data_IF_516433561584
#
_entry.id   IF_516433561584
#
_cell.length_a   1.000
_cell.length_b   1.000
_cell.length_c   1.000
_cell.angle_alpha   90.00
_cell.angle_beta   90.00
_cell.angle_gamma   90.00
#
_symmetry.space_group_name_H-M   'P 1'
#
loop_
_entity.id
_entity.type
_entity.pdbx_description
1 polymer ?
#
# COMPACT_ATOMS: atom_id res chain seq x y z
N UNK A 1 -0.56 21.47 17.97
CA UNK A 1 0.42 21.39 16.70
C UNK A 1 -0.60 21.27 15.75
N UNK A 2 -0.44 22.19 14.80
CA UNK A 2 -1.39 22.47 13.41
C UNK A 2 -1.31 21.01 12.92
N UNK A 3 -2.47 20.45 12.35
CA UNK A 3 -2.73 19.27 11.56
C UNK A 3 -2.09 20.03 9.91
N UNK A 4 -0.73 19.92 9.51
CA UNK A 4 -0.74 20.03 7.66
C UNK A 4 -1.49 18.49 7.17
N UNK A 5 -2.47 19.07 6.26
CA UNK A 5 -2.88 17.70 5.88
C UNK A 5 -2.63 18.44 4.07
N UNK A 6 -1.90 17.52 3.47
CA UNK A 6 -2.56 17.91 2.12
C UNK A 6 -2.88 17.73 1.31
N UNK A 7 -3.52 18.65 0.58
CA UNK A 7 -4.43 18.47 -0.31
C UNK A 7 -3.85 18.28 -2.38
N UNK A 8 -3.03 18.22 -1.89
CA UNK A 8 -2.61 17.84 -3.53
C UNK A 8 -2.68 16.94 -4.66
N UNK A 9 -2.99 15.53 -3.76
CA UNK A 9 -3.18 14.54 -3.77
C UNK A 9 -5.00 14.06 -3.98
N UNK A 10 -4.99 13.27 -5.20
CA UNK A 10 -6.34 13.01 -4.95
C UNK A 10 -6.73 11.30 -5.24
N UNK A 11 -5.87 10.26 -5.07
CA UNK A 11 -5.85 8.48 -4.79
C UNK A 11 -5.47 8.67 -3.51
N UNK A 12 -4.87 9.74 -2.67
CA UNK A 12 -4.34 9.53 -1.43
C UNK A 12 -4.32 10.45 -0.63
N UNK A 13 -4.54 10.71 1.14
CA UNK A 13 -4.50 11.83 1.96
C UNK A 13 -2.99 11.65 2.68
N UNK A 14 -2.28 12.77 2.73
CA UNK A 14 -0.99 12.90 3.25
C UNK A 14 -1.31 13.66 4.57
N UNK A 15 -1.76 13.21 5.57
CA UNK A 15 -1.16 14.08 6.84
C UNK A 15 -0.04 14.31 7.52
N UNK A 16 0.01 15.34 8.43
CA UNK A 16 1.39 15.45 9.44
C UNK A 16 1.57 15.57 10.72
N UNK A 17 1.48 14.44 11.61
CA UNK A 17 1.45 14.37 13.03
C UNK A 17 2.61 14.19 14.07
N UNK A 18 3.83 14.95 13.33
CA UNK A 18 5.37 14.29 13.97
C UNK A 18 5.14 13.51 15.47
N UNK A 19 5.83 12.54 15.25
CA UNK A 19 6.84 12.05 14.81
C UNK A 19 6.49 11.40 13.18
N UNK A 20 5.31 11.15 13.34
CA UNK A 20 4.17 10.32 12.13
C UNK A 20 3.44 10.64 10.91
N UNK A 21 3.75 10.39 10.07
CA UNK A 21 2.88 10.77 8.77
C UNK A 21 1.68 9.32 8.54
N UNK A 22 0.76 10.07 8.18
CA UNK A 22 -0.24 9.16 7.95
C UNK A 22 -0.65 9.21 6.48
N UNK A 23 -0.56 8.07 5.46
CA UNK A 23 -0.82 7.78 4.10
C UNK A 23 -2.07 7.21 4.26
N UNK A 24 -3.32 7.85 3.81
CA UNK A 24 -4.56 6.91 3.67
C UNK A 24 -4.68 6.66 2.26
N UNK A 25 -5.31 5.61 1.74
CA UNK A 25 -5.48 5.36 0.55
C UNK A 25 -6.92 5.49 0.46
N UNK A 26 -7.18 6.72 -1.06
CA UNK A 26 -8.32 7.24 -1.28
C UNK A 26 -9.11 7.12 -2.32
N UNK A 27 -9.35 5.67 -2.73
CA UNK A 27 -10.22 5.33 -4.30
C UNK A 27 -11.52 4.84 -3.86
N UNK A 28 -12.76 5.01 -3.32
CA UNK A 28 -14.01 4.65 -2.97
C UNK A 28 -14.63 3.74 -4.20
N UNK A 29 -14.76 3.06 -3.91
CA UNK A 29 -15.40 2.39 -2.30
C UNK A 29 -14.59 1.30 -1.86
N UNK A 30 -12.95 0.91 -2.73
CA UNK A 30 -13.04 -0.20 -2.61
C UNK A 30 -11.10 0.08 -2.32
N UNK A 31 -10.94 1.52 -1.92
CA UNK A 31 -9.51 1.65 -2.42
C UNK A 31 -8.69 0.66 -3.12
N UNK A 32 -9.26 0.61 -4.78
CA UNK A 32 -8.45 -0.32 -5.94
C UNK A 32 -7.48 0.65 -5.68
N UNK A 33 -5.89 0.61 -5.83
CA UNK A 33 -4.82 0.94 -6.31
C UNK A 33 -4.50 0.81 -8.20
N UNK A 34 -4.68 2.11 -8.55
CA UNK A 34 -4.62 2.21 -10.19
C UNK A 34 -3.58 2.67 -9.89
N UNK A 35 -2.90 3.58 -11.36
CA UNK A 35 -1.75 3.92 -11.87
C UNK A 35 -1.60 5.49 -10.78
N UNK A 36 -2.72 6.27 -10.98
CA UNK A 36 -2.61 7.46 -10.08
C UNK A 36 -2.54 7.65 -9.25
N UNK A 37 -3.18 6.45 -8.18
CA UNK A 37 -2.84 5.80 -6.85
C UNK A 37 -1.27 5.51 -6.70
N UNK A 38 -0.62 4.47 -6.93
CA UNK A 38 0.73 4.27 -7.27
C UNK A 38 1.63 5.42 -7.57
N UNK A 39 1.75 6.46 -8.23
CA UNK A 39 2.45 7.61 -8.43
C UNK A 39 2.28 9.03 -7.29
N UNK A 40 0.70 9.02 -6.57
CA UNK A 40 0.76 9.54 -6.12
C UNK A 40 1.62 9.34 -4.53
N UNK A 41 1.26 7.82 -4.20
CA UNK A 41 2.03 7.15 -3.08
C UNK A 41 3.23 7.39 -3.53
N UNK A 42 4.17 6.80 -4.08
CA UNK A 42 5.45 7.65 -4.85
C UNK A 42 6.12 9.05 -4.56
N UNK A 43 5.18 9.94 -4.90
CA UNK A 43 5.48 11.20 -4.59
C UNK A 43 5.57 11.08 -3.08
N UNK A 44 4.16 10.66 -2.15
CA UNK A 44 4.57 11.00 -0.61
C UNK A 44 5.48 10.22 -0.46
N UNK A 45 6.44 8.62 -0.57
CA UNK A 45 6.89 8.67 -0.23
C UNK A 45 8.38 9.20 0.02
N UNK A 46 8.47 10.09 -1.57
CA UNK A 46 9.51 10.97 -1.28
C UNK A 46 9.51 12.27 -0.76
N UNK A 47 8.36 12.75 -0.43
CA UNK A 47 8.23 13.52 0.49
C UNK A 47 8.08 13.36 1.90
N UNK A 48 8.04 12.00 2.66
CA UNK A 48 8.08 11.58 3.87
C UNK A 48 9.43 11.41 3.94
N UNK A 49 10.24 10.44 3.31
CA UNK A 49 11.35 10.30 3.38
C UNK A 49 12.60 11.79 3.62
N UNK A 50 12.31 12.00 3.27
CA UNK A 50 13.14 13.88 3.04
C UNK A 50 12.66 14.34 4.40
N UNK A 51 11.80 14.85 5.27
CA UNK A 51 11.73 15.10 6.27
C UNK A 51 12.11 14.83 7.69
N UNK A 52 13.11 15.44 8.14
CA UNK A 52 13.93 15.10 9.89
C UNK A 52 12.88 15.14 11.00
N UNK A 53 11.54 15.27 10.62
CA UNK A 53 10.59 15.43 12.10
C UNK A 53 10.00 14.30 11.59
N UNK A 54 9.50 13.59 10.96
CA UNK A 54 8.70 12.44 10.59
C UNK A 54 9.77 10.77 10.55
N UNK A 55 9.21 9.81 12.00
CA UNK A 55 9.78 8.43 12.10
C UNK A 55 8.91 7.32 11.20
N UNK A 56 7.87 7.81 11.19
CA UNK A 56 6.82 6.74 11.31
C UNK A 56 5.67 6.99 9.94
N UNK A 57 5.71 6.28 9.27
CA UNK A 57 4.68 6.25 8.06
C UNK A 57 3.41 5.25 8.38
N UNK A 58 2.21 5.79 8.67
CA UNK A 58 1.43 4.39 8.46
C UNK A 58 0.54 4.70 7.55
N UNK A 59 0.04 3.50 6.81
CA UNK A 59 -0.80 3.46 5.78
C UNK A 59 -2.17 2.84 6.29
N UNK A 60 -3.35 3.76 5.82
CA UNK A 60 -4.21 3.16 6.46
C UNK A 60 -5.28 3.27 4.71
N UNK A 61 -7.01 2.61 4.56
CA UNK A 61 -7.42 2.93 4.12
C UNK A 61 -8.67 4.13 4.31
N UNK A 62 -8.99 4.54 3.32
CA UNK A 62 -9.90 5.48 3.76
C UNK A 62 -11.52 4.73 3.80
N UNK A 63 -12.28 5.02 4.35
CA UNK A 63 -13.82 4.38 4.50
C UNK A 63 -13.85 3.13 4.75
N UNK A 64 -14.39 1.79 4.39
CA UNK A 64 -14.69 0.57 5.17
C UNK A 64 -13.60 -0.24 4.89
N UNK A 65 -12.75 -0.23 4.18
CA UNK A 65 -11.50 -0.89 3.82
C UNK A 65 -10.08 -0.91 3.69
N UNK A 66 -9.13 -1.58 4.10
CA UNK A 66 -8.20 -1.33 3.46
C UNK A 66 -7.48 -0.77 2.13
N UNK A 67 -7.65 -1.75 1.33
CA UNK A 67 -7.66 -2.04 0.01
C UNK A 67 -8.13 -2.98 -0.77
N UNK A 68 -8.86 -3.02 -1.94
CA UNK A 68 -9.00 -4.18 -2.94
C UNK A 68 -8.28 -4.55 -3.67
N UNK A 69 -6.93 -4.39 -3.74
CA UNK A 69 -5.51 -4.24 -4.63
C UNK A 69 -5.84 -3.63 -5.86
N UNK A 70 -4.22 -3.78 -6.66
CA UNK A 70 -4.24 -3.32 -8.40
C UNK A 70 -5.82 -3.39 -8.68
N UNK A 71 -5.95 -2.20 -9.37
CA UNK A 71 -7.09 -2.48 -10.47
C UNK A 71 -6.61 -3.89 -11.71
N UNK A 72 -7.80 -4.63 -12.07
CA UNK A 72 -8.00 -5.81 -12.73
C UNK A 72 -7.77 -5.05 -13.92
N UNK A 73 -8.33 -4.16 -14.48
CA UNK A 73 -8.20 -3.25 -15.65
C UNK A 73 -6.84 -3.14 -16.29
N UNK A 74 -5.61 -2.88 -15.58
CA UNK A 74 -4.31 -2.94 -15.74
C UNK A 74 -3.38 -4.31 -16.05
N UNK A 75 -4.73 -5.25 -16.14
CA UNK A 75 -3.43 -6.87 -16.21
C UNK A 75 -3.88 -7.11 -17.71
N UNK A 76 -3.95 -6.09 -18.38
CA UNK A 76 -3.81 -6.18 -19.68
C UNK A 76 -2.58 -6.17 -20.65
N UNK A 77 -2.21 -7.18 -21.46
CA UNK A 77 -0.49 -7.22 -22.03
C UNK A 77 -0.08 -6.20 -22.32
N UNK A 78 -0.80 -4.89 -22.65
CA UNK A 78 -0.32 -3.51 -23.01
C UNK A 78 0.33 -2.56 -22.12
N UNK A 79 -0.36 -2.63 -20.85
CA UNK A 79 -0.38 -2.09 -19.49
C UNK A 79 0.64 -2.72 -18.12
N UNK A 80 0.04 -4.00 -18.70
CA UNK A 80 0.89 -4.91 -17.33
C UNK A 80 2.29 -4.33 -17.14
N UNK A 81 3.32 -4.33 -17.98
CA UNK A 81 4.93 -3.74 -17.39
C UNK A 81 4.86 -2.50 -16.93
N UNK A 82 3.77 -1.52 -17.16
CA UNK A 82 3.95 -0.23 -16.77
C UNK A 82 3.68 -0.04 -15.48
N UNK A 83 2.36 -0.92 -15.15
CA UNK A 83 1.42 -0.98 -13.74
C UNK A 83 2.77 -1.51 -12.95
N UNK A 84 3.35 -2.86 -13.50
CA UNK A 84 4.25 -3.46 -12.42
C UNK A 84 5.32 -2.68 -12.34
N UNK A 85 5.51 -1.91 -13.26
CA UNK A 85 6.80 -1.01 -12.76
C UNK A 85 6.69 0.31 -11.74
N UNK A 86 5.18 0.61 -11.94
CA UNK A 86 5.03 1.92 -11.13
C UNK A 86 4.65 1.14 -9.64
N UNK A 87 3.92 0.06 -9.80
CA UNK A 87 3.29 -0.29 -8.08
C UNK A 87 5.08 -1.29 -7.72
N UNK A 88 5.82 -1.30 -8.34
CA UNK A 88 7.11 -1.95 -7.37
C UNK A 88 8.09 -0.67 -7.10
N UNK A 89 7.63 0.08 -7.93
CA UNK A 89 8.56 1.28 -7.40
C UNK A 89 8.26 2.27 -6.30
N UNK A 90 6.76 2.18 -5.76
CA UNK A 90 5.93 2.32 -4.31
C UNK A 90 6.85 1.36 -3.62
N UNK A 91 6.57 -0.08 -3.56
CA UNK A 91 6.86 -0.94 -2.61
C UNK A 91 8.62 -0.71 -2.51
N UNK A 92 9.65 -0.34 -3.46
CA UNK A 92 10.90 -0.03 -3.31
C UNK A 92 11.33 1.11 -2.33
N UNK A 93 10.64 2.14 -2.61
CA UNK A 93 10.76 3.23 -1.56
C UNK A 93 10.49 2.69 -0.56
N UNK A 94 9.15 2.31 -0.28
CA UNK A 94 8.63 1.68 1.13
C UNK A 94 9.59 0.90 1.79
N UNK A 95 10.08 -0.32 1.14
CA UNK A 95 11.35 -1.01 1.74
C UNK A 95 12.77 -0.68 1.97
N UNK A 96 12.56 0.41 0.87
CA UNK A 96 14.39 1.11 1.40
C UNK A 96 14.15 2.69 2.15
N UNK A 97 12.89 2.49 2.54
CA UNK A 97 13.18 3.84 3.34
C UNK A 97 13.72 3.52 4.97
N UNK A 98 14.02 4.74 5.30
CA UNK A 98 14.45 4.49 7.00
C UNK A 98 13.77 5.03 8.14
N UNK A 99 12.46 5.18 7.51
CA UNK A 99 10.79 5.51 8.37
C UNK A 99 10.65 4.39 8.89
N UNK A 100 10.66 4.13 10.38
CA UNK A 100 9.49 2.91 10.22
C UNK A 100 7.75 2.61 9.45
N UNK A 101 7.39 1.66 9.04
CA UNK A 101 6.04 1.55 8.12
C UNK A 101 5.17 0.99 8.83
N UNK A 102 4.04 1.25 9.37
CA UNK A 102 2.94 0.97 9.69
C UNK A 102 2.15 0.33 9.03
N UNK A 103 1.12 -0.88 8.46
CA UNK A 103 0.14 -0.80 7.87
C UNK A 103 -1.02 -1.04 9.02
N UNK A 104 -2.43 -0.35 9.29
CA UNK A 104 -3.49 -0.44 9.79
C UNK A 104 -4.33 -0.64 8.99
N UNK A 105 -4.50 -1.78 9.05
CA UNK A 105 -5.52 -2.88 8.55
C UNK A 105 -6.95 -3.20 9.09
N UNK A 106 -8.08 -2.87 8.06
CA UNK A 106 -9.25 -3.04 8.35
C UNK A 106 -10.42 -3.43 7.03
N UNK A 107 -10.92 -4.17 7.15
CA UNK A 107 -11.90 -4.18 6.21
C UNK A 107 -11.25 -5.22 5.25
N UNK A 108 -11.19 -4.91 3.48
CA UNK A 108 -10.65 -5.74 2.55
C UNK A 108 -8.68 -5.33 2.27
N UNK A 109 -7.87 -6.08 2.54
CA UNK A 109 -6.85 -5.83 2.34
C UNK A 109 -6.39 -7.02 1.51
N UNK A 110 -6.49 -6.91 0.06
CA UNK A 110 -6.45 -8.37 -0.64
C UNK A 110 -5.58 -7.63 -1.76
N UNK A 111 -4.78 -9.04 -2.54
CA UNK A 111 -3.75 -8.25 -3.80
C UNK A 111 -2.86 -7.43 -3.37
N UNK A 112 -2.48 -6.35 -4.28
CA UNK A 112 -1.62 -5.15 -4.06
C UNK A 112 -2.14 -4.45 -2.97
N UNK A 113 -2.64 -4.42 -2.59
CA UNK A 113 -3.05 -4.02 -1.33
C UNK A 113 -2.79 -4.61 0.09
N UNK A 114 -3.03 -6.11 0.01
CA UNK A 114 -2.28 -7.57 0.78
C UNK A 114 -0.98 -7.13 0.67
N UNK A 115 -0.30 -6.93 -0.38
CA UNK A 115 1.26 -7.19 -0.62
C UNK A 115 2.23 -5.57 -0.24
N UNK A 116 1.40 -4.02 -0.40
CA UNK A 116 1.66 -2.99 0.39
C UNK A 116 1.86 -3.30 1.82
N UNK A 117 0.53 -3.89 2.40
CA UNK A 117 0.55 -4.27 3.87
C UNK A 117 1.75 -5.28 4.15
N UNK A 118 2.49 -6.07 3.49
CA UNK A 118 3.20 -6.94 3.50
C UNK A 118 4.24 -6.77 3.90
N UNK A 119 4.55 -6.05 3.27
CA UNK A 119 6.21 -5.15 3.25
C UNK A 119 6.06 -3.83 4.45
N UNK A 120 5.25 -3.67 4.69
CA UNK A 120 5.46 -2.30 5.66
C UNK A 120 6.53 -3.42 7.14
N UNK A 121 6.81 -2.38 7.91
CA UNK A 121 8.05 -3.58 8.81
C UNK A 121 6.78 -3.77 10.13
N UNK A 122 5.72 -3.41 10.44
CA UNK A 122 4.66 -3.63 11.07
C UNK A 122 3.45 -3.51 10.51
N UNK A 123 2.60 -4.52 10.74
CA UNK A 123 1.08 -4.43 10.65
C UNK A 123 0.17 -4.93 11.91
N UNK A 124 -0.91 -4.04 11.79
CA UNK A 124 -2.11 -4.01 12.90
C UNK A 124 -3.20 -4.52 12.28
N UNK A 125 -3.59 -5.47 12.40
CA UNK A 125 -5.24 -6.00 11.88
C UNK A 125 -6.48 -5.65 12.85
N UNK A 126 -7.13 -5.03 12.26
CA UNK A 126 -8.64 -5.17 12.86
C UNK A 126 -9.53 -6.05 12.27
N UNK A 127 -10.51 -6.61 13.56
CA UNK A 127 -10.98 -8.15 13.64
C UNK A 127 -11.89 -7.96 12.30
N UNK A 128 -12.19 -7.27 11.50
CA UNK A 128 -13.43 -6.84 10.14
C UNK A 128 -12.51 -6.90 9.22
N UNK A 129 -11.00 -7.42 8.85
CA UNK A 129 -10.02 -7.75 8.25
C UNK A 129 -9.87 -8.86 7.74
N UNK A 130 -9.69 -9.06 6.27
CA UNK A 130 -10.01 -10.38 4.88
C UNK A 130 -8.82 -10.09 4.84
N UNK A 131 -7.91 -10.96 4.25
CA UNK A 131 -6.62 -10.56 4.18
C UNK A 131 -7.06 -11.81 2.48
N UNK A 132 -5.95 -11.35 1.39
CA UNK A 132 -6.18 -12.77 0.21
C UNK A 132 -5.03 -12.22 -0.70
N UNK A 133 -4.68 -12.99 -1.79
CA UNK A 133 -3.94 -13.13 -2.45
C UNK A 133 -4.74 -13.85 -3.89
N UNK A 134 -6.11 -12.93 -4.19
CA UNK A 134 -6.58 -13.78 -5.07
C UNK A 134 -6.29 -13.66 -6.66
N UNK A 135 -4.98 -12.89 -7.06
CA UNK A 135 -4.10 -13.11 -8.12
C UNK A 135 -4.05 -14.53 -8.93
N UNK A 136 -4.16 -15.74 -7.76
CA UNK A 136 -3.77 -17.03 -8.63
C UNK A 136 -5.47 -17.26 -9.25
N UNK A 137 -6.34 -16.94 -8.63
CA UNK A 137 -7.92 -17.13 -9.47
C UNK A 137 -7.64 -16.21 -10.45
N UNK A 138 -7.10 -15.43 -10.71
CA UNK A 138 -7.22 -14.48 -11.98
C UNK A 138 -5.90 -15.18 -12.98
N UNK A 139 -5.24 -15.84 -12.29
CA UNK A 139 -4.35 -17.00 -13.62
C UNK A 139 -2.66 -16.18 -13.77
N UNK A 140 -2.83 -15.06 -12.36
CA UNK A 140 -1.57 -14.19 -12.71
C UNK A 140 -0.87 -14.39 -11.32
N UNK A 141 0.63 -14.24 -10.36
CA UNK A 141 0.63 -14.81 -9.27
C UNK A 141 1.16 -13.26 -8.90
N UNK A 142 1.26 -13.27 -7.71
CA UNK A 142 1.47 -12.27 -6.80
C UNK A 142 2.68 -11.48 -6.97
N UNK A 143 3.36 -10.39 -7.52
CA UNK A 143 4.99 -10.43 -7.77
C UNK A 143 5.65 -9.97 -6.09
N UNK A 144 5.02 -9.25 -5.08
CA UNK A 144 5.71 -8.86 -4.53
C UNK A 144 5.78 -9.78 -3.07
N UNK A 145 4.23 -10.37 -2.70
CA UNK A 145 4.00 -11.31 -2.00
C UNK A 145 4.64 -12.33 -2.17
N UNK A 146 5.36 -12.95 -3.21
CA UNK A 146 5.86 -14.31 -3.42
C UNK A 146 7.37 -14.07 -2.92
N UNK A 147 7.51 -12.52 -2.78
CA UNK A 147 9.25 -12.56 -2.01
C UNK A 147 9.07 -12.58 -0.53
N UNK A 148 7.84 -12.21 -0.30
CA UNK A 148 7.42 -11.60 1.28
C UNK A 148 6.90 -12.28 2.31
N UNK A 149 5.86 -13.54 1.26
CA UNK A 149 4.90 -14.46 2.15
C UNK A 149 6.40 -16.12 2.60
N UNK A 150 7.33 -16.15 2.11
CA UNK A 150 8.40 -17.22 2.79
C UNK A 150 8.80 -16.98 4.26
N UNK A 151 8.22 -15.52 4.68
CA UNK A 151 8.46 -14.81 6.04
C UNK A 151 7.56 -15.59 6.66
N UNK A 152 6.01 -15.67 6.61
CA UNK A 152 4.99 -16.81 7.21
C UNK A 152 5.13 -17.79 7.59
N UNK A 153 6.00 -18.57 6.72
CA UNK A 153 5.98 -19.77 7.01
C UNK A 153 5.45 -20.54 6.05
N UNK A 154 6.04 -21.46 5.33
CA UNK A 154 6.67 -22.37 3.61
C UNK A 154 4.63 -22.92 3.57
N UNK A 155 4.23 -23.63 4.71
CA UNK A 155 2.76 -23.59 4.85
C UNK A 155 1.66 -23.21 4.59
N UNK A 156 1.50 -21.71 4.98
CA UNK A 156 1.15 -20.55 5.23
C UNK A 156 1.10 -19.92 3.99
N UNK A 157 2.03 -19.88 3.27
CA UNK A 157 2.15 -19.23 1.79
C UNK A 157 1.61 -19.92 0.56
N UNK A 158 1.43 -21.26 0.76
CA UNK A 158 1.30 -22.20 -0.31
C UNK A 158 -0.50 -22.14 -0.32
#
# INVERSE_FOLDING_TARGET
MAIQTSTKFSRVTLSYHPPVAHVSLQNPPLNVIDIAMMEEMAEALVEIEARPDVLVIVFAGSGKHFSAGVDIAAHTADKVEAMLAKFHAVIHLLVSSKKVSIAAVHGHCLGGGAELALVCDLVYTAESATWGFPEITLGCYPPVAVTALAGVGKYRAR
#
